data_IF_016836443704
#
_entry.id   IF_016836443704
#
_cell.length_a   1.000
_cell.length_b   1.000
_cell.length_c   1.000
_cell.angle_alpha   90.00
_cell.angle_beta   90.00
_cell.angle_gamma   90.00
#
_symmetry.space_group_name_H-M   'P 1'
#
loop_
_entity.id
_entity.type
_entity.pdbx_description
1 polymer ?
#
# COMPACT_ATOMS: atom_id res chain seq x y z
N UNK A 1 -15.40 -4.76 15.32
CA UNK A 1 -15.48 -3.53 14.20
C UNK A 1 -16.59 -3.65 13.31
N UNK A 2 -17.38 -4.45 12.09
CA UNK A 2 -18.17 -5.10 12.08
C UNK A 2 -19.60 -4.34 11.95
N UNK A 3 -20.05 -4.88 12.90
CA UNK A 3 -21.44 -3.96 13.67
C UNK A 3 -21.48 -2.82 14.47
N UNK A 4 -19.72 -2.45 14.74
CA UNK A 4 -20.41 -1.04 14.66
C UNK A 4 -20.50 -0.22 13.63
N UNK A 5 -19.57 -0.55 12.65
CA UNK A 5 -19.72 0.12 11.48
C UNK A 5 -20.98 0.66 10.96
N UNK A 6 -21.64 -0.73 10.64
CA UNK A 6 -23.06 -0.75 10.68
C UNK A 6 -24.14 0.42 11.42
N UNK A 7 -24.14 0.54 12.58
CA UNK A 7 -24.29 1.59 13.24
C UNK A 7 -24.02 3.32 12.89
N UNK A 8 -22.31 2.74 13.00
CA UNK A 8 -22.11 4.57 12.56
C UNK A 8 -22.36 4.50 10.87
N UNK A 9 -22.92 3.85 10.36
CA UNK A 9 -23.22 4.32 8.63
C UNK A 9 -24.70 4.67 8.76
N UNK A 10 -25.56 3.54 9.78
CA UNK A 10 -26.94 4.52 9.91
C UNK A 10 -26.67 6.23 10.71
N UNK A 11 -26.29 6.45 11.21
CA UNK A 11 -25.95 7.81 12.16
C UNK A 11 -25.50 8.71 11.28
N UNK A 12 -24.66 8.44 10.15
CA UNK A 12 -23.68 9.03 9.17
C UNK A 12 -25.04 9.22 8.03
N UNK A 13 -25.76 8.45 8.10
CA UNK A 13 -26.86 8.65 6.84
C UNK A 13 -28.10 9.42 7.05
N UNK A 14 -28.17 9.29 8.42
CA UNK A 14 -29.57 9.73 8.99
C UNK A 14 -29.05 12.10 9.18
N UNK A 15 -27.74 11.92 9.11
CA UNK A 15 -26.62 13.04 8.55
C UNK A 15 -26.59 13.32 7.72
N UNK A 16 -27.07 12.97 6.46
CA UNK A 16 -26.81 13.56 4.88
C UNK A 16 -25.85 13.12 4.28
N UNK A 17 -24.92 12.08 5.21
CA UNK A 17 -23.79 11.86 4.38
C UNK A 17 -23.93 10.53 3.23
N UNK A 18 -23.54 10.58 2.16
CA UNK A 18 -23.60 9.08 1.61
C UNK A 18 -22.51 8.09 1.72
N UNK A 19 -23.35 6.90 2.59
CA UNK A 19 -22.38 6.01 2.84
C UNK A 19 -22.68 5.15 1.80
N UNK A 20 -21.64 4.51 1.29
CA UNK A 20 -21.14 3.28 0.52
C UNK A 20 -20.56 2.35 1.03
N UNK A 21 -21.34 1.37 1.13
CA UNK A 21 -20.34 -0.01 1.16
C UNK A 21 -18.98 -0.66 0.22
N UNK A 22 -18.34 -1.54 0.99
CA UNK A 22 -17.26 -1.87 -0.55
C UNK A 22 -17.79 -3.13 -1.45
N UNK A 23 -16.81 -2.82 -2.59
CA UNK A 23 -17.36 -3.84 -3.63
C UNK A 23 -17.24 -5.20 -2.87
N UNK A 24 -18.55 -5.40 -3.70
CA UNK A 24 -18.83 -6.71 -3.31
C UNK A 24 -17.90 -7.79 -3.33
N UNK A 25 -17.71 -8.49 -2.50
CA UNK A 25 -16.59 -9.18 -2.10
C UNK A 25 -15.02 -9.38 -2.44
N UNK A 26 -14.76 -7.99 -1.88
CA UNK A 26 -13.83 -7.31 -1.76
C UNK A 26 -13.77 -6.85 -0.28
N UNK A 27 -12.65 -6.16 0.50
CA UNK A 27 -12.58 -5.87 1.58
C UNK A 27 -11.83 -4.35 1.39
N UNK A 28 -12.12 -3.85 1.91
CA UNK A 28 -11.14 -2.02 1.34
C UNK A 28 -10.10 -1.82 2.91
N UNK A 29 -8.90 -1.86 1.89
CA UNK A 29 -7.84 -1.82 3.73
C UNK A 29 -7.27 -0.21 3.67
N UNK A 30 -7.79 0.58 2.47
CA UNK A 30 -6.67 1.49 2.42
C UNK A 30 -7.41 2.60 2.98
N UNK A 31 -6.71 3.49 3.60
CA UNK A 31 -6.51 4.41 4.54
C UNK A 31 -6.47 5.70 3.67
N UNK A 32 -7.80 6.60 3.16
CA UNK A 32 -7.62 7.61 2.96
C UNK A 32 -8.45 8.44 2.92
N UNK A 33 -8.23 10.03 2.89
CA UNK A 33 -9.41 10.79 2.70
C UNK A 33 -8.95 11.80 1.77
N UNK A 34 -9.74 12.31 1.45
CA UNK A 34 -9.95 13.62 0.08
C UNK A 34 -11.04 14.72 1.04
N UNK A 35 -10.69 15.92 0.58
CA UNK A 35 -11.32 17.24 0.68
C UNK A 35 -11.10 18.01 -0.52
N UNK A 36 -12.31 18.33 -1.02
CA UNK A 36 -12.52 19.17 -2.01
C UNK A 36 -13.02 20.46 -2.00
N UNK A 37 -12.31 21.04 -1.95
CA UNK A 37 -12.54 23.00 -1.34
C UNK A 37 -12.41 24.10 -2.64
N UNK A 38 -13.56 24.48 -2.47
CA UNK A 38 -13.86 25.52 -3.57
C UNK A 38 -12.85 26.68 -2.92
N UNK A 39 -12.14 27.50 -3.82
CA UNK A 39 -10.90 28.44 -3.60
C UNK A 39 -10.92 29.62 -4.28
N UNK A 40 -11.71 30.27 -3.90
CA UNK A 40 -11.81 31.60 -5.03
C UNK A 40 -12.87 30.95 -6.13
N UNK A 41 -12.76 30.83 -7.66
CA UNK A 41 -13.76 30.26 -8.63
C UNK A 41 -12.98 28.65 -9.07
N UNK A 42 -11.99 28.11 -8.23
CA UNK A 42 -11.20 27.04 -8.65
C UNK A 42 -11.45 26.06 -7.69
N UNK A 43 -11.54 25.00 -7.64
CA UNK A 43 -11.62 23.64 -6.98
C UNK A 43 -10.78 23.58 -6.74
N UNK A 44 -9.49 23.13 -5.03
CA UNK A 44 -8.84 22.60 -4.86
C UNK A 44 -9.18 21.46 -4.09
N UNK A 45 -8.28 20.29 -4.39
CA UNK A 45 -8.20 19.11 -3.45
C UNK A 45 -7.11 18.97 -2.74
N UNK A 46 -7.57 18.58 -1.14
CA UNK A 46 -6.18 17.87 -0.80
C UNK A 46 -7.06 16.50 -0.24
N UNK A 47 -5.80 15.61 -0.09
CA UNK A 47 -5.60 14.59 0.21
C UNK A 47 -4.72 13.89 1.64
N UNK A 48 -5.01 13.03 2.69
CA UNK A 48 -4.73 11.96 2.95
C UNK A 48 -4.33 10.55 2.49
N UNK A 49 -2.84 10.26 2.41
CA UNK A 49 -3.11 8.48 2.44
C UNK A 49 -2.16 7.86 3.57
N UNK A 50 -3.02 6.99 4.36
CA UNK A 50 -2.17 6.55 5.54
C UNK A 50 -1.34 5.09 5.38
N UNK A 51 -1.36 4.58 6.27
CA UNK A 51 -0.82 2.95 6.15
C UNK A 51 -1.88 2.29 7.27
N UNK A 52 -2.00 3.13 7.91
CA UNK A 52 -2.76 2.90 9.31
C UNK A 52 -4.09 3.32 9.27
N UNK A 53 -5.08 3.02 10.15
CA UNK A 53 -6.22 3.30 10.54
C UNK A 53 -6.78 4.64 10.92
N UNK A 54 -7.67 5.45 10.77
CA UNK A 54 -8.15 6.26 11.76
C UNK A 54 -8.35 6.24 13.44
N UNK A 55 -8.26 4.76 14.15
CA UNK A 55 -8.44 4.81 15.37
C UNK A 55 -7.55 5.39 16.13
N UNK A 56 -7.92 5.98 17.11
CA UNK A 56 -7.22 6.82 18.11
C UNK A 56 -6.46 6.31 19.18
N UNK A 57 -7.07 4.53 19.33
CA UNK A 57 -6.92 3.94 20.38
C UNK A 57 -5.41 2.88 19.72
N UNK A 58 -5.47 2.65 18.56
CA UNK A 58 -4.48 1.50 17.93
C UNK A 58 -3.17 2.94 17.11
N UNK A 59 -3.28 3.74 16.81
CA UNK A 59 -2.52 4.94 16.79
C UNK A 59 -1.43 5.38 17.87
N UNK A 60 -2.01 4.82 19.32
CA UNK A 60 -0.82 4.93 20.12
C UNK A 60 0.02 3.88 20.35
N UNK A 61 -0.47 3.22 19.52
CA UNK A 61 0.68 1.62 19.66
C UNK A 61 1.09 1.22 18.51
N UNK A 62 0.85 1.72 17.59
CA UNK A 62 1.21 1.11 16.08
C UNK A 62 1.89 2.46 15.50
N UNK A 63 2.83 1.94 14.97
CA UNK A 63 4.04 3.00 13.68
C UNK A 63 2.80 2.81 12.90
N UNK A 64 2.55 4.06 12.36
CA UNK A 64 1.78 4.68 11.15
C UNK A 64 2.70 5.77 10.44
N UNK A 65 2.42 5.70 9.41
CA UNK A 65 2.61 7.04 8.41
C UNK A 65 0.94 7.48 7.42
N UNK A 66 1.15 8.54 7.52
CA UNK A 66 0.37 9.75 7.20
C UNK A 66 1.18 10.63 6.16
N UNK A 67 0.51 10.85 5.08
CA UNK A 67 0.78 11.90 4.18
C UNK A 67 -0.19 12.61 3.31
N UNK A 68 0.00 14.15 4.41
CA UNK A 68 -0.62 15.33 3.74
C UNK A 68 -0.75 15.53 2.54
N UNK A 69 -1.45 15.54 1.28
CA UNK A 69 -0.98 16.42 -0.02
C UNK A 69 -2.15 17.24 -0.69
N UNK A 70 -1.64 18.42 -1.16
CA UNK A 70 -2.26 18.71 -2.30
C UNK A 70 -1.37 18.65 -4.01
N UNK A 71 -0.60 17.45 -3.95
CA UNK A 71 -0.18 17.03 -5.19
C UNK A 71 -1.24 16.87 -6.06
N UNK A 72 -1.63 17.30 -7.42
CA UNK A 72 -2.75 17.11 -8.17
C UNK A 72 -3.10 15.83 -8.72
N UNK A 73 -1.92 15.16 -9.12
CA UNK A 73 -1.87 13.78 -9.61
C UNK A 73 -2.09 12.80 -8.47
N UNK A 74 -2.06 13.25 -7.67
CA UNK A 74 -2.31 12.15 -6.09
C UNK A 74 -3.71 12.37 -5.85
N UNK A 75 -4.05 13.44 -5.97
CA UNK A 75 -5.77 13.89 -5.51
C UNK A 75 -6.80 13.33 -6.66
N UNK A 76 -5.80 13.72 -7.76
CA UNK A 76 -6.98 12.60 -9.14
C UNK A 76 -7.27 11.29 -8.88
N UNK A 77 -5.74 10.70 -8.26
CA UNK A 77 -5.88 9.16 -8.38
C UNK A 77 -6.59 9.09 -7.30
N UNK A 78 -7.01 9.78 -6.28
CA UNK A 78 -7.76 9.53 -5.21
C UNK A 78 -9.19 9.77 -5.53
N UNK A 79 -9.57 10.40 -6.32
CA UNK A 79 -10.72 10.70 -6.90
C UNK A 79 -11.03 10.00 -7.93
N UNK A 80 -10.07 8.96 -8.78
CA UNK A 80 -10.63 7.87 -9.55
C UNK A 80 -10.75 6.63 -8.58
N UNK A 81 -10.21 6.48 -7.65
CA UNK A 81 -10.19 5.65 -6.51
C UNK A 81 -11.58 5.22 -6.29
N UNK A 82 -11.87 6.71 -5.12
CA UNK A 82 -13.59 6.80 -4.68
C UNK A 82 -14.76 6.51 -5.97
N UNK A 83 -14.54 7.25 -6.67
CA UNK A 83 -15.25 6.86 -8.11
C UNK A 83 -15.45 5.12 -8.43
N UNK A 84 -14.29 4.18 -8.70
CA UNK A 84 -13.82 3.32 -8.17
C UNK A 84 -14.93 2.35 -7.60
N UNK A 85 -14.49 2.72 -5.84
CA UNK A 85 -15.23 2.40 -4.34
C UNK A 85 -16.71 2.33 -4.97
N UNK A 86 -16.97 3.49 -5.18
CA UNK A 86 -18.72 3.73 -5.11
C UNK A 86 -19.46 2.87 -6.68
N UNK A 87 -18.84 2.39 -7.41
CA UNK A 87 -19.50 1.50 -8.69
C UNK A 87 -19.38 2.28 -10.17
N UNK A 88 -18.79 4.20 -9.75
CA UNK A 88 -19.09 4.88 -11.16
C UNK A 88 -17.76 5.06 -12.02
N UNK A 89 -16.96 4.06 -11.80
CA UNK A 89 -15.75 3.91 -13.25
C UNK A 89 -14.99 2.48 -12.87
N UNK A 90 -14.80 1.94 -14.23
CA UNK A 90 -13.64 0.67 -14.22
C UNK A 90 -12.51 1.29 -13.93
N UNK A 91 -11.27 1.94 -13.36
CA UNK A 91 -10.24 2.73 -13.66
C UNK A 91 -9.51 1.38 -13.64
N UNK A 92 -8.56 1.66 -14.96
CA UNK A 92 -8.01 0.40 -14.84
C UNK A 92 -5.93 0.61 -14.40
N UNK A 93 -5.56 2.24 -14.54
CA UNK A 93 -4.60 2.75 -14.24
C UNK A 93 -4.65 3.74 -13.04
N UNK A 94 -3.40 4.14 -12.70
CA UNK A 94 -3.31 5.43 -11.86
C UNK A 94 -2.20 5.84 -12.21
N UNK A 95 -2.07 6.96 -11.62
CA UNK A 95 -0.99 8.19 -11.97
C UNK A 95 0.49 7.60 -11.10
N UNK A 96 -0.23 7.75 -9.54
CA UNK A 96 1.18 7.46 -8.55
C UNK A 96 0.73 6.14 -7.30
N UNK A 97 -0.63 6.03 -7.97
CA UNK A 97 -0.98 5.13 -6.61
C UNK A 97 -0.73 3.81 -7.36
N UNK A 98 -0.83 2.67 -6.29
CA UNK A 98 -0.63 1.50 -6.10
C UNK A 98 -1.76 0.98 -6.09
N UNK A 99 -3.11 0.69 -6.61
CA UNK A 99 -3.97 0.19 -6.01
C UNK A 99 -4.29 -1.50 -6.55
N UNK A 100 -4.67 -1.98 -4.93
CA UNK A 100 -5.31 -3.34 -5.07
C UNK A 100 -6.65 -3.36 -5.66
N UNK A 101 -7.12 -4.20 -6.67
CA UNK A 101 -6.12 -5.72 -7.03
C UNK A 101 -5.64 -5.16 -8.62
N UNK A 102 -6.40 -4.04 -8.96
CA UNK A 102 -6.16 -3.59 -9.68
C UNK A 102 -4.76 -3.68 -10.95
N UNK A 103 -4.10 -2.69 -9.77
CA UNK A 103 -2.31 -2.42 -10.52
C UNK A 103 -1.36 -2.96 -9.71
N UNK A 104 -1.32 -2.67 -8.62
CA UNK A 104 -0.76 -3.15 -7.69
C UNK A 104 0.16 -4.28 -7.66
N UNK A 105 -0.23 -5.31 -7.66
CA UNK A 105 0.18 -6.87 -7.81
C UNK A 105 1.59 -6.21 -9.37
N UNK A 106 0.96 -6.60 -10.18
CA UNK A 106 1.54 -6.28 -11.61
C UNK A 106 2.69 -4.97 -11.65
N UNK A 107 2.30 -3.98 -11.31
CA UNK A 107 3.61 -2.62 -11.01
C UNK A 107 4.64 -3.12 -9.57
N UNK A 108 4.44 -4.01 -8.76
CA UNK A 108 4.99 -4.05 -7.64
C UNK A 108 6.43 -5.61 -8.68
N UNK A 109 5.33 -6.36 -9.68
CA UNK A 109 6.31 -7.11 -10.48
C UNK A 109 7.25 -6.96 -11.11
N UNK A 110 7.11 -5.33 -11.76
CA UNK A 110 7.59 -4.64 -12.44
C UNK A 110 8.58 -3.75 -12.12
N UNK A 111 8.61 -3.49 -11.18
CA UNK A 111 9.84 -2.85 -10.07
C UNK A 111 10.49 -3.82 -9.73
N UNK A 112 10.61 -5.25 -9.67
CA UNK A 112 11.56 -6.01 -8.93
C UNK A 112 12.13 -6.08 -10.82
N UNK A 113 11.25 -6.70 -11.43
CA UNK A 113 12.08 -7.22 -12.70
C UNK A 113 12.90 -5.79 -12.96
N UNK A 114 12.52 -4.86 -12.96
CA UNK A 114 13.20 -3.50 -13.45
C UNK A 114 14.54 -3.58 -12.65
N UNK A 115 14.79 -3.67 -11.52
CA UNK A 115 15.98 -3.90 -10.86
C UNK A 115 16.91 -5.17 -11.30
N UNK A 116 16.19 -6.25 -11.56
CA UNK A 116 16.71 -7.39 -12.03
C UNK A 116 17.42 -7.23 -13.30
N UNK A 117 17.08 -6.46 -13.92
CA UNK A 117 17.31 -6.32 -15.15
C UNK A 117 18.92 -5.16 -14.87
N UNK A 118 18.89 -4.34 -13.99
CA UNK A 118 19.69 -3.34 -13.69
C UNK A 118 20.90 -4.26 -13.74
N UNK A 119 20.84 -5.26 -12.51
CA UNK A 119 21.90 -6.01 -11.66
C UNK A 119 22.81 -6.79 -13.15
N UNK A 120 21.91 -7.43 -14.11
CA UNK A 120 22.33 -8.43 -14.62
C UNK A 120 23.26 -7.39 -16.06
N UNK A 121 22.74 -5.86 -16.01
CA UNK A 121 23.62 -4.70 -16.84
C UNK A 121 24.59 -4.66 -16.45
N UNK A 122 25.13 -4.75 -15.13
CA UNK A 122 26.23 -4.54 -14.35
C UNK A 122 25.71 -3.05 -13.55
N UNK A 123 24.64 -2.64 -13.62
CA UNK A 123 24.23 -1.74 -13.17
C UNK A 123 23.85 -1.61 -11.50
N UNK A 124 24.21 -0.49 -10.65
CA UNK A 124 24.14 -0.90 -9.10
C UNK A 124 22.39 -1.05 -9.46
N UNK A 125 22.01 -1.75 -8.40
CA UNK A 125 20.20 -2.27 -8.05
C UNK A 125 20.20 -2.85 -6.32
N UNK A 126 18.88 -2.34 -6.28
CA UNK A 126 18.88 -2.83 -4.61
C UNK A 126 17.43 -2.43 -4.49
N UNK A 127 16.76 -3.03 -3.84
CA UNK A 127 15.44 -3.64 -3.16
C UNK A 127 15.70 -2.90 -1.66
N UNK A 128 15.18 -2.12 -0.93
CA UNK A 128 14.60 -1.94 0.25
C UNK A 128 13.16 -1.87 0.45
N UNK A 129 12.18 -3.20 0.98
CA UNK A 129 11.10 -2.45 1.97
C UNK A 129 10.87 -3.11 3.18
N UNK A 130 9.94 -2.85 3.52
CA UNK A 130 9.35 -2.99 5.04
C UNK A 130 7.57 -3.49 4.93
N UNK A 131 7.54 -4.46 5.61
CA UNK A 131 6.01 -4.81 5.39
C UNK A 131 5.71 -5.92 6.72
N UNK A 132 4.57 -6.02 6.97
CA UNK A 132 3.82 -6.78 7.89
C UNK A 132 4.03 -8.38 7.92
N UNK A 133 4.03 -8.83 6.45
CA UNK A 133 3.78 -10.33 6.27
C UNK A 133 4.10 -10.52 4.58
N UNK A 134 5.24 -10.79 4.66
CA UNK A 134 5.97 -11.70 3.14
C UNK A 134 5.71 -12.76 2.84
N UNK A 135 4.64 -13.31 2.28
CA UNK A 135 3.63 -14.99 2.19
C UNK A 135 3.57 -15.02 0.39
N UNK A 136 3.73 -14.08 -0.31
CA UNK A 136 3.10 -14.60 -1.54
C UNK A 136 4.18 -14.94 -2.33
N UNK A 137 3.38 -16.12 -3.06
CA UNK A 137 4.72 -17.42 -3.74
C UNK A 137 5.78 -16.78 -5.04
N UNK A 138 4.48 -15.65 -6.07
CA UNK A 138 5.29 -15.55 -6.95
C UNK A 138 6.09 -14.14 -6.74
N UNK A 139 5.62 -13.18 -6.00
CA UNK A 139 6.68 -11.81 -5.53
C UNK A 139 7.65 -12.63 -4.94
N UNK A 140 8.12 -13.91 -3.80
CA UNK A 140 9.10 -14.59 -3.60
C UNK A 140 9.65 -15.19 -4.43
N UNK A 141 9.03 -15.69 -5.23
CA UNK A 141 10.08 -16.39 -6.77
C UNK A 141 11.01 -15.22 -7.40
N UNK A 142 10.07 -13.85 -7.56
CA UNK A 142 10.41 -12.76 -8.41
C UNK A 142 11.91 -12.57 -7.35
N UNK A 143 11.62 -12.06 -6.04
CA UNK A 143 13.02 -11.97 -5.36
C UNK A 143 14.07 -12.65 -5.02
N UNK A 144 14.09 -14.62 -5.50
CA UNK A 144 14.88 -14.96 -5.50
C UNK A 144 15.69 -14.97 -6.31
N UNK A 145 14.49 -14.55 -7.66
CA UNK A 145 15.31 -14.20 -9.52
C UNK A 145 16.32 -13.01 -8.84
N UNK A 146 15.46 -11.95 -8.56
CA UNK A 146 16.55 -10.77 -8.55
C UNK A 146 17.77 -10.74 -7.63
N UNK A 147 17.57 -11.93 -6.13
CA UNK A 147 18.65 -11.95 -5.82
C UNK A 147 20.04 -12.61 -6.17
N UNK A 148 19.32 -13.87 -7.42
CA UNK A 148 20.09 -14.30 -8.09
C UNK A 148 21.23 -13.53 -9.37
N UNK A 149 20.63 -12.39 -9.66
CA UNK A 149 20.88 -11.73 -10.89
C UNK A 149 22.02 -10.31 -10.20
N UNK A 150 21.75 -10.68 -8.70
CA UNK A 150 23.25 -9.91 -8.01
C UNK A 150 22.46 -8.51 -7.26
N UNK A 151 20.88 -8.73 -7.50
CA UNK A 151 20.63 -7.57 -6.74
C UNK A 151 20.64 -7.71 -5.51
N UNK A 152 21.28 -6.31 -4.42
CA UNK A 152 21.40 -6.14 -2.85
C UNK A 152 19.77 -6.25 -2.69
N UNK A 153 19.17 -6.85 -1.71
CA UNK A 153 17.86 -6.71 -0.85
C UNK A 153 17.88 -6.91 0.66
N UNK A 154 17.13 -5.85 0.84
CA UNK A 154 17.32 -5.56 2.57
C UNK A 154 15.54 -5.65 2.50
N UNK A 155 15.24 -6.09 3.51
CA UNK A 155 13.80 -6.61 3.73
C UNK A 155 14.00 -6.43 5.70
N UNK A 156 12.89 -5.28 6.03
CA UNK A 156 12.32 -5.63 7.00
C UNK A 156 10.57 -6.40 7.13
N UNK A 157 10.28 -7.57 7.99
CA UNK A 157 9.62 -8.42 8.10
C UNK A 157 9.16 -8.44 9.29
N UNK A 158 7.86 -7.78 10.08
CA UNK A 158 7.67 -8.12 11.53
C UNK A 158 7.13 -9.25 11.90
N UNK A 159 6.38 -10.11 10.64
CA UNK A 159 5.66 -11.12 10.84
C UNK A 159 6.06 -12.05 10.76
N UNK A 160 4.76 -12.50 9.65
CA UNK A 160 4.93 -14.03 8.84
C UNK A 160 6.20 -13.73 7.86
N UNK A 161 6.95 -14.38 7.74
CA UNK A 161 8.50 -14.52 6.42
C UNK A 161 8.18 -16.05 5.48
N UNK A 162 7.80 -15.75 4.59
CA UNK A 162 7.91 -17.48 4.00
C UNK A 162 9.20 -17.33 3.11
N UNK A 163 9.43 -16.05 2.79
CA UNK A 163 11.09 -15.84 1.89
C UNK A 163 12.32 -16.78 3.05
N UNK A 164 13.05 -17.28 2.79
CA UNK A 164 14.43 -18.30 3.10
C UNK A 164 15.72 -16.93 2.74
N UNK A 165 16.29 -16.19 3.24
CA UNK A 165 17.25 -15.81 2.94
C UNK A 165 18.62 -16.65 3.30
N UNK A 166 19.81 -16.17 2.51
CA UNK A 166 20.83 -16.84 2.46
C UNK A 166 21.26 -18.36 2.46
N UNK A 167 20.63 -18.53 1.16
CA UNK A 167 20.06 -19.87 0.32
C UNK A 167 21.48 -19.73 -0.52
N UNK A 168 22.56 -20.36 -0.67
CA UNK A 168 23.32 -20.45 -1.60
C UNK A 168 22.90 -20.29 -2.96
N UNK A 169 23.06 -19.11 -3.85
CA UNK A 169 22.90 -19.32 -5.35
C UNK A 169 21.29 -18.91 -5.25
N UNK A 170 20.71 -18.76 -4.38
CA UNK A 170 19.11 -18.28 -4.36
C UNK A 170 19.17 -17.69 -3.91
N UNK A 171 19.64 -16.92 -2.68
CA UNK A 171 19.21 -15.91 -1.83
C UNK A 171 20.21 -15.35 -0.73
N UNK A 172 21.63 -15.25 -1.92
CA UNK A 172 22.86 -14.64 -0.83
C UNK A 172 22.76 -13.34 -0.92
N UNK A 173 22.07 -12.80 -1.66
CA UNK A 173 21.93 -11.08 -1.06
C UNK A 173 21.20 -10.94 -0.88
N UNK A 174 20.05 -11.46 -0.24
CA UNK A 174 18.61 -10.95 1.07
C UNK A 174 19.34 -11.35 2.39
N UNK A 175 18.90 -10.06 2.70
CA UNK A 175 19.11 -9.97 4.05
C UNK A 175 17.54 -9.70 5.12
N UNK A 176 16.97 -10.19 5.85
CA UNK A 176 15.78 -10.03 6.22
C UNK A 176 16.14 -9.96 7.83
N UNK A 177 15.47 -8.88 8.53
CA UNK A 177 15.46 -8.59 9.56
C UNK A 177 13.97 -8.51 10.44
N UNK A 178 13.46 -8.16 11.73
CA UNK A 178 12.70 -8.18 11.93
C UNK A 178 12.41 -7.76 13.58
N UNK A 179 11.79 -6.88 13.38
CA UNK A 179 12.03 -5.28 14.68
C UNK A 179 10.62 -5.66 15.30
N UNK A 180 11.14 -5.93 16.76
CA UNK A 180 9.74 -5.80 17.95
C UNK A 180 10.31 -5.35 18.79
N UNK A 181 9.24 -4.19 19.20
CA UNK A 181 9.64 -3.34 20.57
C UNK A 181 8.52 -2.97 20.93
N UNK A 182 8.42 -2.26 21.83
CA UNK A 182 7.27 -1.15 22.32
C UNK A 182 6.20 -0.81 21.58
N UNK A 183 6.43 -0.30 20.54
CA UNK A 183 5.28 -0.06 19.53
C UNK A 183 5.31 -1.46 18.75
N UNK A 184 4.31 -1.38 17.78
CA UNK A 184 3.78 -2.17 16.64
C UNK A 184 4.30 -1.76 15.26
N UNK A 185 5.13 -2.22 14.82
CA UNK A 185 5.41 -2.13 13.51
C UNK A 185 4.58 -2.17 12.28
N UNK A 186 3.82 -1.21 12.03
CA UNK A 186 2.59 -1.15 11.35
C UNK A 186 2.32 -0.73 9.59
N UNK A 187 3.66 0.23 9.63
CA UNK A 187 3.79 1.23 8.25
C UNK A 187 4.94 0.09 7.22
N UNK A 188 4.13 0.36 6.52
CA UNK A 188 4.84 -0.45 5.03
C UNK A 188 5.28 0.76 4.32
#
# INVERSE_FOLDING_TARGET
DEDNNIQWARQLERSGVHVVYGVLGLKTHTKITLVVRREKEQLRGYCHVGTGNYNSKTSSLYTDLGIPSCNEDLVNDLVDLFNYLTGFSKQQEFRQLLVAPVTLRRRMQELIQRETEHARAGRPAAIKAKMNALVDPAIIALLYEASQAGVQIDLVVRGMCSLRPGLEGISDTIRVSSVIGRFLEHNR
#
